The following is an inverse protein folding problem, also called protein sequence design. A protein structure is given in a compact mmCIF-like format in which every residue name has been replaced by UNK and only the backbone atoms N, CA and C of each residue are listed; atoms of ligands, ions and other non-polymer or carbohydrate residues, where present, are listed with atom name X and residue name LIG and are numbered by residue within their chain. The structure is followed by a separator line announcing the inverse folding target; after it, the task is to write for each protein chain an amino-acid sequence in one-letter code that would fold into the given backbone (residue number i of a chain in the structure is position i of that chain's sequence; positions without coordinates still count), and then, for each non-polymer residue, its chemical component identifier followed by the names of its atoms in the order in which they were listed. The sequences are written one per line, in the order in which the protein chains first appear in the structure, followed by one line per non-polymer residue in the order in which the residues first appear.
data_IF_888975901053
#
_entry.id   IF_888975901053
#
_cell.length_a   1.000
_cell.length_b   1.000
_cell.length_c   1.000
_cell.angle_alpha   90.00
_cell.angle_beta   90.00
_cell.angle_gamma   90.00
#
_symmetry.space_group_name_H-M   'P 1'
#
loop_
_entity.id
_entity.type
_entity.pdbx_description
1 polymer ?
#
# COMPACT_ATOMS: atom_id res chain seq x y z
N UNK A 1 -44.46 -32.26 -41.72
CA UNK A 1 -43.74 -31.21 -41.72
C UNK A 1 -43.79 -31.17 -39.74
N UNK A 2 -43.35 -31.71 -39.47
CA UNK A 2 -43.31 -31.49 -37.46
C UNK A 2 -42.06 -30.74 -37.03
N UNK A 3 -42.81 -29.67 -36.37
CA UNK A 3 -41.08 -28.68 -36.29
C UNK A 3 -40.71 -29.36 -35.10
N UNK A 4 -39.33 -29.34 -35.01
CA UNK A 4 -38.50 -29.35 -33.78
C UNK A 4 -38.10 -28.04 -33.04
N UNK A 5 -38.76 -28.05 -31.55
CA UNK A 5 -38.93 -27.07 -30.85
C UNK A 5 -36.99 -27.39 -30.06
N UNK A 6 -36.15 -26.67 -30.35
CA UNK A 6 -35.12 -26.64 -29.77
C UNK A 6 -35.38 -25.84 -28.57
N UNK A 7 -35.39 -26.01 -27.26
CA UNK A 7 -35.37 -25.82 -26.41
C UNK A 7 -33.50 -25.44 -25.88
N UNK A 8 -33.48 -24.15 -26.00
CA UNK A 8 -31.98 -23.28 -25.66
C UNK A 8 -32.02 -23.12 -24.10
N UNK A 9 -31.41 -23.96 -23.39
CA UNK A 9 -31.06 -23.83 -22.08
C UNK A 9 -30.27 -22.65 -22.08
N UNK A 10 -30.87 -21.49 -22.08
CA UNK A 10 -29.81 -19.85 -21.48
C UNK A 10 -29.54 -20.68 -20.07
N UNK A 11 -27.84 -21.04 -19.86
CA UNK A 11 -27.31 -21.07 -18.62
C UNK A 11 -26.63 -19.93 -18.32
N UNK A 12 -27.88 -18.92 -17.74
CA UNK A 12 -27.13 -17.51 -16.98
C UNK A 12 -25.88 -18.43 -15.85
N UNK A 13 -24.47 -18.30 -16.23
CA UNK A 13 -23.28 -18.00 -15.53
C UNK A 13 -23.01 -16.60 -14.05
N UNK A 14 -24.33 -16.71 -13.32
CA UNK A 14 -23.79 -15.59 -12.36
C UNK A 14 -22.79 -15.75 -11.59
N UNK A 15 -21.56 -15.71 -12.14
CA UNK A 15 -20.33 -15.76 -11.03
C UNK A 15 -20.20 -13.80 -10.24
N UNK A 16 -20.62 -14.45 -9.37
CA UNK A 16 -20.14 -13.46 -8.59
C UNK A 16 -19.02 -13.46 -7.66
N UNK A 17 -18.40 -13.61 -8.03
CA UNK A 17 -16.92 -13.55 -6.61
C UNK A 17 -15.99 -12.12 -7.03
N UNK A 18 -16.82 -11.12 -5.98
CA UNK A 18 -16.83 -9.55 -6.09
C UNK A 18 -16.26 -9.11 -4.64
N UNK A 19 -15.88 -9.83 -4.01
CA UNK A 19 -16.09 -9.85 -2.36
C UNK A 19 -14.51 -9.97 -1.88
N UNK A 20 -13.79 -11.03 -2.57
CA UNK A 20 -12.38 -11.33 -1.88
C UNK A 20 -10.92 -9.94 -2.46
N UNK A 21 -11.36 -9.72 -4.29
CA UNK A 21 -10.54 -9.14 -4.71
C UNK A 21 -10.11 -7.75 -4.49
N UNK A 22 -11.10 -6.56 -4.30
CA UNK A 22 -11.36 -5.25 -3.85
C UNK A 22 -10.79 -5.06 -2.71
N UNK A 23 -11.54 -6.34 -1.90
CA UNK A 23 -10.94 -5.68 -0.31
C UNK A 23 -9.09 -5.92 -0.15
N UNK A 24 -8.46 -7.20 -1.14
CA UNK A 24 -7.05 -7.30 -0.69
C UNK A 24 -6.71 -5.99 -1.30
N UNK A 25 -6.78 -6.01 -3.07
CA UNK A 25 -6.49 -4.52 -3.50
C UNK A 25 -6.44 -3.41 -2.09
N UNK A 26 -7.59 -2.92 -1.71
CA UNK A 26 -7.48 -2.04 -0.67
C UNK A 26 -6.71 -2.13 0.26
N UNK A 27 -6.33 -2.91 0.93
CA UNK A 27 -5.47 -3.63 1.99
C UNK A 27 -4.40 -3.37 1.24
N UNK A 28 -3.65 -4.02 0.10
CA UNK A 28 -2.38 -3.72 -0.28
C UNK A 28 -1.68 -2.24 -0.36
N UNK A 29 -3.18 -1.74 -1.00
CA UNK A 29 -2.83 0.16 -1.71
C UNK A 29 -2.38 0.47 -0.11
N UNK A 30 -3.58 0.68 0.96
CA UNK A 30 -2.76 1.34 2.36
C UNK A 30 -1.78 0.86 2.94
N UNK A 31 -1.30 -0.33 2.72
CA UNK A 31 0.01 -0.87 3.15
C UNK A 31 1.02 -0.08 2.18
N UNK A 32 0.96 -0.17 1.00
CA UNK A 32 2.13 0.63 0.13
C UNK A 32 2.05 2.14 0.73
N UNK A 33 0.88 2.83 0.80
CA UNK A 33 0.80 4.01 1.36
C UNK A 33 1.65 4.42 2.76
N UNK A 34 1.64 3.65 3.83
CA UNK A 34 1.45 3.39 4.93
C UNK A 34 2.98 3.67 4.78
N UNK A 35 3.78 2.85 4.34
CA UNK A 35 5.24 1.57 3.73
C UNK A 35 5.54 3.64 2.87
N UNK A 36 5.41 4.02 2.33
CA UNK A 36 5.49 4.82 1.32
C UNK A 36 5.47 6.37 2.08
N UNK A 37 4.34 6.68 3.30
CA UNK A 37 4.69 8.18 3.66
C UNK A 37 5.71 7.65 4.96
N UNK A 38 5.73 6.79 5.37
CA UNK A 38 7.19 6.69 6.68
C UNK A 38 8.05 6.85 6.01
N UNK A 39 8.17 6.00 4.88
CA UNK A 39 9.68 6.15 4.42
C UNK A 39 10.28 7.44 3.78
N UNK A 40 9.02 8.33 3.38
CA UNK A 40 9.24 9.92 3.37
C UNK A 40 9.44 10.76 4.32
N UNK A 41 9.28 9.76 5.78
CA UNK A 41 9.63 10.82 6.78
C UNK A 41 11.11 10.18 7.36
N UNK A 42 11.90 8.88 7.18
CA UNK A 42 13.20 8.22 7.58
C UNK A 42 14.07 9.00 6.41
N UNK A 43 13.96 9.31 5.06
CA UNK A 43 14.63 9.78 4.42
C UNK A 43 14.66 11.27 4.93
N UNK A 44 14.02 12.26 5.23
CA UNK A 44 13.26 13.64 5.88
C UNK A 44 14.55 13.72 6.95
N UNK A 45 14.02 12.91 7.86
CA UNK A 45 14.56 13.01 9.49
C UNK A 45 16.11 12.55 9.58
N UNK A 46 16.27 11.01 8.94
CA UNK A 46 17.25 10.12 9.02
C UNK A 46 18.54 10.61 7.90
N UNK A 47 18.30 11.64 7.09
CA UNK A 47 19.10 11.95 6.06
C UNK A 47 19.50 10.99 4.85
N UNK A 48 18.56 9.85 5.08
CA UNK A 48 19.00 8.49 4.05
C UNK A 48 18.49 8.98 2.68
N UNK A 49 18.97 8.87 1.26
CA UNK A 49 19.12 8.98 -0.09
C UNK A 49 18.36 7.31 -0.77
N UNK A 50 17.98 6.84 -0.09
CA UNK A 50 16.96 5.39 -0.68
C UNK A 50 16.10 5.62 -1.70
N UNK A 51 15.82 6.95 -2.01
CA UNK A 51 14.29 7.13 -3.06
C UNK A 51 13.45 5.91 -2.71
N UNK A 52 12.75 4.85 -1.67
CA UNK A 52 11.96 4.51 -1.23
C UNK A 52 10.94 4.64 -1.37
N UNK A 53 10.72 6.00 -1.23
CA UNK A 53 9.25 7.15 -0.60
C UNK A 53 8.64 6.54 -2.69
N UNK A 54 10.23 7.31 -3.67
CA UNK A 54 9.62 7.56 -4.53
C UNK A 54 9.36 5.69 -5.18
N UNK A 55 9.71 5.21 -5.17
CA UNK A 55 9.65 3.38 -5.45
C UNK A 55 8.39 3.09 -5.32
N UNK A 56 7.83 3.54 -4.04
CA UNK A 56 6.45 3.17 -3.39
C UNK A 56 5.69 3.83 -4.17
N UNK A 57 5.69 5.34 -4.06
CA UNK A 57 4.79 5.81 -4.59
C UNK A 57 4.31 5.25 -6.62
N UNK A 58 5.70 4.85 -7.20
CA UNK A 58 5.20 3.97 -8.48
C UNK A 58 4.77 3.06 -8.50
N UNK A 59 4.84 2.23 -7.30
CA UNK A 59 3.96 1.22 -7.25
C UNK A 59 2.48 1.31 -6.93
N UNK A 60 2.23 2.52 -5.96
CA UNK A 60 1.16 2.91 -5.94
C UNK A 60 -0.20 3.01 -6.67
N UNK A 61 0.70 3.96 -7.65
CA UNK A 61 0.33 4.70 -9.16
C UNK A 61 0.03 3.54 -9.80
N UNK A 62 0.77 2.54 -10.31
CA UNK A 62 1.01 1.30 -10.96
C UNK A 62 -0.02 0.00 -10.66
N UNK A 63 -0.39 0.22 -9.63
CA UNK A 63 -1.30 -0.61 -9.22
C UNK A 63 -2.66 0.07 -8.76
N UNK A 64 -3.07 0.93 -9.33
CA UNK A 64 -4.08 2.00 -9.33
C UNK A 64 -4.71 2.53 -8.16
N UNK A 65 -3.55 2.34 -7.35
CA UNK A 65 -4.52 2.53 -5.81
C UNK A 65 -5.20 4.03 -5.52
N UNK A 66 -4.73 4.78 -6.15
CA UNK A 66 -5.59 6.27 -6.15
C UNK A 66 -7.44 6.06 -6.37
N UNK A 67 -7.77 4.99 -7.16
CA UNK A 67 -8.88 5.26 -7.72
C UNK A 67 -9.76 4.04 -6.33
N UNK A 68 -8.82 3.37 -5.37
CA UNK A 68 -9.52 2.38 -4.04
C UNK A 68 -9.65 2.87 -2.94
N UNK A 69 -7.93 4.13 -2.79
CA UNK A 69 -8.19 4.38 -1.50
C UNK A 69 -8.77 5.56 -1.31
N UNK A 70 -9.37 6.14 -0.61
CA UNK A 70 -10.22 6.94 -0.14
C UNK A 70 -9.22 8.69 0.09
N UNK A 71 -9.66 9.38 -0.08
CA UNK A 71 -8.74 10.85 0.35
C UNK A 71 -8.25 11.00 1.61
N UNK A 72 -9.67 10.74 2.34
CA UNK A 72 -9.97 10.61 3.94
C UNK A 72 -8.62 9.64 3.88
N UNK A 73 -8.15 8.44 3.77
CA UNK A 73 -7.57 7.43 4.43
C UNK A 73 -6.41 7.69 4.33
N UNK A 74 -6.18 8.62 3.00
CA UNK A 74 -4.33 9.32 2.89
C UNK A 74 -4.19 10.28 3.87
N UNK A 75 -4.77 10.71 4.44
CA UNK A 75 -4.68 12.11 4.71
C UNK A 75 -4.84 11.53 6.69
N UNK A 76 -5.62 10.94 6.81
CA UNK A 76 -5.66 10.20 8.44
C UNK A 76 -4.15 9.39 8.31
N UNK A 77 -3.74 8.30 7.33
CA UNK A 77 -2.83 7.92 7.48
C UNK A 77 -1.69 8.45 7.78
N UNK A 78 -1.43 9.87 6.60
CA UNK A 78 -0.49 10.79 7.13
C UNK A 78 -0.27 11.47 8.27
N UNK A 79 -1.28 11.62 8.69
CA UNK A 79 -1.55 12.07 10.15
C UNK A 79 -0.88 11.55 11.47
N UNK A 80 -1.20 9.76 10.83
CA UNK A 80 -1.00 8.80 11.93
C UNK A 80 0.25 8.11 11.98
N UNK A 81 0.89 7.63 10.80
CA UNK A 81 1.95 7.79 10.87
C UNK A 81 3.16 8.89 11.03
N UNK A 82 2.65 10.33 10.92
CA UNK A 82 3.82 11.51 11.66
C UNK A 82 3.87 11.68 12.97
N UNK A 83 2.51 11.28 13.49
CA UNK A 83 2.29 11.10 15.01
C UNK A 83 2.83 10.06 15.49
N UNK A 84 2.77 8.71 15.12
CA UNK A 84 3.55 7.37 15.71
C UNK A 84 5.08 7.97 15.24
N UNK A 85 5.92 8.47 14.36
CA UNK A 85 7.33 8.93 14.13
C UNK A 85 7.58 9.85 15.04
N UNK A 86 6.86 10.79 15.61
CA UNK A 86 7.50 11.84 16.80
C UNK A 86 7.12 11.03 18.24
N UNK A 87 6.28 9.89 18.20
CA UNK A 87 6.11 9.05 19.44
C UNK A 87 7.66 8.50 19.86
N UNK A 88 7.82 7.81 18.64
CA UNK A 88 8.97 7.07 18.61
C UNK A 88 9.97 7.52 18.91
N UNK A 89 10.54 8.84 17.68
CA UNK A 89 11.53 9.51 18.40
C UNK A 89 11.71 10.29 19.62
N UNK A 90 10.58 10.32 19.82
CA UNK A 90 10.68 11.68 21.55
C UNK A 90 10.61 9.93 22.66
N UNK A 91 10.72 9.01 22.47
CA UNK A 91 10.75 7.82 23.02
C UNK A 91 12.56 6.98 23.67
N UNK A 92 12.65 7.02 22.00
CA UNK A 92 13.79 6.57 22.30
C UNK A 92 15.41 7.50 21.17
N UNK A 93 15.15 8.48 21.26
CA UNK A 93 15.85 9.62 20.77
C UNK A 93 15.78 9.32 18.92
N UNK A 94 16.33 10.45 18.31
CA UNK A 94 16.92 10.31 16.65
C UNK A 94 18.00 9.45 16.38
N UNK A 95 18.62 9.48 17.08
CA UNK A 95 19.73 8.33 16.90
C UNK A 95 19.07 6.60 16.54
N UNK A 96 18.81 6.23 17.75
CA UNK A 96 18.43 5.69 17.57
C UNK A 96 17.15 5.16 16.94
N UNK A 97 16.33 5.84 16.99
CA UNK A 97 15.13 5.76 15.75
C UNK A 97 16.25 5.75 14.24
N UNK A 98 16.79 6.73 13.85
CA UNK A 98 17.43 5.87 12.98
C UNK A 98 18.07 4.65 12.74
N UNK A 99 19.07 4.83 13.86
CA UNK A 99 19.75 3.47 13.58
C UNK A 99 18.99 2.58 13.25
N UNK A 100 17.85 2.39 13.87
CA UNK A 100 16.88 1.32 13.85
C UNK A 100 16.30 0.97 12.81
N UNK A 101 15.60 1.75 11.78
CA UNK A 101 14.79 2.15 10.58
C UNK A 101 15.60 2.01 9.49
N UNK A 102 16.76 2.22 9.67
CA UNK A 102 18.03 2.51 8.57
C UNK A 102 18.78 0.92 8.06
N UNK A 103 18.56 0.11 9.24
CA UNK A 103 19.64 -0.94 9.25
C UNK A 103 19.34 -2.04 8.66
N UNK A 104 18.09 -2.05 8.14
CA UNK A 104 17.47 -3.28 6.74
C UNK A 104 18.13 -2.48 5.64
N UNK A 105 18.45 -1.32 5.14
CA UNK A 105 18.79 -0.73 3.98
C UNK A 105 20.02 -0.74 3.98
N UNK A 106 20.89 -0.73 4.92
CA UNK A 106 22.56 -0.30 5.19
C UNK A 106 23.06 -2.29 5.43
N UNK A 107 22.40 -2.63 5.37
CA UNK A 107 22.70 -4.22 5.38
C UNK A 107 22.28 -4.88 4.18
N UNK A 108 21.36 -4.33 3.59
CA UNK A 108 21.59 -4.63 2.09
C UNK A 108 22.62 -5.26 1.06
N UNK A 109 23.28 -6.43 1.35
CA UNK A 109 24.43 -6.66 0.34
C UNK A 109 24.67 -6.22 -1.19
N UNK A 110 25.19 -5.71 -1.86
CA UNK A 110 24.97 -5.51 -3.33
C UNK A 110 25.07 -7.52 -3.84
N UNK A 111 23.83 -7.70 -4.16
CA UNK A 111 23.59 -8.84 -4.76
C UNK A 111 24.50 -8.66 -6.61
#
# INVERSE_FOLDING_TARGET
MKKFIIYTIIISISTMTYGESEQDKLKACEAILGAGIFNGFLEKICGFEGHVKDRLLTFYDEAQCRAVVPQETVDETSMNVAEDTKMRISAFGEHTFCEVNMKPYVDLKEE
#
